data_IF_109225864630
#
_entry.id   IF_109225864630
#
_cell.length_a   1.000
_cell.length_b   1.000
_cell.length_c   1.000
_cell.angle_alpha   90.00
_cell.angle_beta   90.00
_cell.angle_gamma   90.00
#
_symmetry.space_group_name_H-M   'P 1'
#
loop_
_entity.id
_entity.type
_entity.pdbx_description
1 polymer ?
#
# COMPACT_ATOMS: atom_id res chain seq x y z
N UNK A 1 29.21 17.29 27.21
CA UNK A 1 27.89 17.97 27.04
C UNK A 1 27.35 17.74 25.36
N UNK A 2 26.87 16.59 25.74
CA UNK A 2 26.42 15.70 24.19
C UNK A 2 25.41 16.82 23.45
N UNK A 3 25.19 17.46 22.89
CA UNK A 3 24.47 18.54 21.65
C UNK A 3 23.39 17.22 21.39
N UNK A 4 22.68 16.86 21.64
CA UNK A 4 21.76 15.84 21.24
C UNK A 4 20.98 16.97 20.24
N UNK A 5 20.59 17.14 18.41
CA UNK A 5 20.39 17.96 17.71
C UNK A 5 18.65 16.98 17.38
N UNK A 6 18.18 17.58 18.21
CA UNK A 6 16.68 17.12 17.43
C UNK A 6 16.33 17.70 16.45
N UNK A 7 16.25 17.03 15.42
CA UNK A 7 15.83 18.16 13.87
C UNK A 7 14.47 17.31 14.11
N UNK A 8 13.48 18.73 14.44
CA UNK A 8 12.62 18.61 13.95
C UNK A 8 12.14 18.12 12.37
N UNK A 9 11.89 17.13 12.17
CA UNK A 9 12.00 16.82 10.45
C UNK A 9 10.45 17.41 9.90
N UNK A 10 10.45 18.20 9.27
CA UNK A 10 8.98 19.12 8.88
C UNK A 10 8.72 17.89 8.02
N UNK A 11 6.85 17.36 8.07
CA UNK A 11 6.13 16.74 6.89
C UNK A 11 6.62 16.84 5.63
N UNK A 12 7.10 17.98 5.29
CA UNK A 12 7.53 18.51 3.62
C UNK A 12 9.10 17.85 3.50
N UNK A 13 9.62 17.95 4.30
CA UNK A 13 11.24 17.22 4.19
C UNK A 13 11.56 15.73 4.18
N UNK A 14 10.02 14.85 5.41
CA UNK A 14 10.13 13.75 4.98
C UNK A 14 9.31 13.44 3.55
N UNK A 15 8.74 13.59 2.92
CA UNK A 15 7.72 13.25 1.80
C UNK A 15 9.19 13.46 0.90
N UNK A 16 9.70 14.72 0.47
CA UNK A 16 11.12 14.76 -0.31
C UNK A 16 11.71 13.26 0.05
N UNK A 17 12.56 13.22 0.87
CA UNK A 17 13.59 11.97 1.41
C UNK A 17 12.69 11.03 0.98
N UNK A 18 11.77 10.46 0.79
CA UNK A 18 10.57 9.43 0.08
C UNK A 18 11.09 9.71 -0.92
N UNK A 19 10.41 10.33 -1.62
CA UNK A 19 10.57 10.72 -3.21
C UNK A 19 12.33 10.26 -4.01
N UNK A 20 13.03 10.62 -3.12
CA UNK A 20 15.04 10.39 -2.95
C UNK A 20 14.88 9.05 -2.86
N UNK A 21 14.36 8.47 -2.00
CA UNK A 21 14.49 7.11 -2.00
C UNK A 21 14.02 6.10 -2.93
N UNK A 22 12.82 6.33 -3.71
CA UNK A 22 12.08 6.11 -4.70
C UNK A 22 13.42 6.10 -5.97
N UNK A 23 13.95 6.96 -6.21
CA UNK A 23 14.77 7.07 -7.29
C UNK A 23 16.65 6.50 -7.05
N UNK A 24 16.41 5.64 -5.90
CA UNK A 24 17.79 4.51 -5.81
C UNK A 24 17.28 3.41 -6.26
N UNK A 25 18.09 2.66 -6.96
CA UNK A 25 18.29 1.34 -7.03
C UNK A 25 17.20 0.60 -6.33
N UNK A 26 16.20 -0.12 -6.28
CA UNK A 26 16.11 -1.10 -5.49
C UNK A 26 16.67 -1.53 -4.63
N UNK A 27 17.98 -2.52 -5.10
CA UNK A 27 18.88 -3.00 -4.07
C UNK A 27 19.56 -1.91 -3.55
N UNK A 28 19.88 -0.68 -3.48
CA UNK A 28 20.13 0.08 -2.75
C UNK A 28 18.92 0.98 -1.89
N UNK A 29 18.02 0.46 -1.57
CA UNK A 29 17.14 1.11 -0.35
C UNK A 29 17.26 0.48 0.55
N UNK A 30 17.33 1.08 1.76
CA UNK A 30 17.43 0.67 2.84
C UNK A 30 16.48 -0.29 3.43
N UNK A 31 16.74 -1.30 4.23
CA UNK A 31 15.50 -2.10 4.83
C UNK A 31 15.99 -2.45 6.14
N UNK A 32 14.95 -2.28 6.66
CA UNK A 32 13.58 -1.75 6.75
C UNK A 32 13.09 -0.41 6.03
N UNK A 33 12.60 0.12 5.58
CA UNK A 33 12.23 1.33 5.02
C UNK A 33 12.01 2.56 6.12
N UNK A 34 11.04 1.53 7.24
CA UNK A 34 10.91 2.30 8.43
C UNK A 34 12.02 2.66 8.78
N UNK A 35 12.92 2.15 8.98
CA UNK A 35 14.11 2.79 9.97
C UNK A 35 14.91 3.82 9.36
N UNK A 36 14.08 4.29 7.71
CA UNK A 36 14.45 5.79 7.20
C UNK A 36 13.41 6.64 7.64
N UNK A 37 12.02 6.19 6.93
CA UNK A 37 10.47 6.28 6.64
C UNK A 37 9.73 6.04 8.25
N UNK A 38 9.95 6.55 8.92
CA UNK A 38 8.43 6.44 10.02
C UNK A 38 7.45 6.28 9.29
N UNK A 39 6.69 5.36 10.06
CA UNK A 39 5.26 4.83 10.11
C UNK A 39 4.44 5.96 10.48
N UNK A 40 3.86 6.30 9.63
CA UNK A 40 2.36 7.48 9.61
C UNK A 40 1.65 6.31 10.77
N UNK A 41 0.77 5.23 10.87
CA UNK A 41 0.66 4.77 12.02
C UNK A 41 0.91 3.32 12.40
N UNK A 42 0.88 2.79 13.79
CA UNK A 42 1.64 1.42 14.34
C UNK A 42 1.30 -0.08 13.41
N UNK A 43 0.18 0.02 12.80
CA UNK A 43 -0.29 -0.60 12.10
C UNK A 43 -0.50 -0.57 10.63
N UNK A 44 1.24 -0.30 10.08
CA UNK A 44 1.33 -0.09 8.58
C UNK A 44 2.72 -0.46 8.08
N UNK A 45 3.13 -0.37 7.17
CA UNK A 45 4.83 -0.53 6.58
C UNK A 45 4.81 0.44 5.20
N UNK A 46 5.80 0.93 4.63
CA UNK A 46 5.92 0.89 3.77
C UNK A 46 6.42 -0.12 2.60
N UNK A 47 5.64 -0.68 1.69
CA UNK A 47 6.11 -1.75 1.14
C UNK A 47 7.11 -0.76 -0.24
N UNK A 48 6.79 0.33 -0.66
CA UNK A 48 8.03 0.84 -1.50
C UNK A 48 8.47 2.28 -0.69
N UNK A 49 9.23 3.19 -1.09
CA UNK A 49 9.12 4.83 -0.15
C UNK A 49 7.54 5.52 -0.55
N UNK A 50 7.14 4.99 -2.08
CA UNK A 50 5.74 5.93 -2.43
C UNK A 50 4.47 4.95 -1.79
N UNK A 51 4.23 3.85 -1.63
CA UNK A 51 3.87 2.81 -1.32
C UNK A 51 3.35 2.28 -0.07
N UNK A 52 2.23 2.43 0.76
CA UNK A 52 1.81 2.70 2.01
C UNK A 52 1.03 1.49 1.93
N UNK A 53 1.50 0.66 2.81
CA UNK A 53 0.06 -0.54 3.43
C UNK A 53 -0.45 -0.51 4.63
N UNK A 54 -1.52 -0.67 5.14
CA UNK A 54 -1.99 -0.22 6.33
C UNK A 54 -3.51 -0.32 6.70
N UNK A 55 -3.94 -0.49 8.03
CA UNK A 55 -5.03 -0.95 8.44
C UNK A 55 -6.34 0.42 8.16
N UNK A 56 -7.58 0.06 8.28
CA UNK A 56 -8.34 0.81 8.18
C UNK A 56 -8.13 2.17 8.88
N UNK A 57 -8.27 3.47 7.84
CA UNK A 57 -7.84 5.03 8.62
C UNK A 57 -8.92 5.35 8.86
N UNK A 58 -10.21 5.02 9.47
CA UNK A 58 -11.16 6.05 10.22
C UNK A 58 -12.17 5.09 11.12
N UNK A 59 -12.80 5.74 11.96
CA UNK A 59 -13.52 4.87 13.09
C UNK A 59 -14.30 6.16 13.74
N UNK A 60 -15.56 6.15 13.61
CA UNK A 60 -16.91 6.94 14.35
C UNK A 60 -15.92 6.91 15.63
N UNK A 61 -15.73 5.70 16.41
CA UNK A 61 -14.94 6.27 17.77
C UNK A 61 -13.97 7.19 18.29
N UNK A 62 -13.09 7.53 17.18
CA UNK A 62 -12.33 8.32 17.32
C UNK A 62 -12.36 9.67 16.47
N UNK A 63 -13.30 10.59 16.34
CA UNK A 63 -13.67 11.23 15.18
C UNK A 63 -12.40 12.13 15.51
N UNK A 64 -12.00 12.93 16.46
CA UNK A 64 -11.06 13.93 16.67
C UNK A 64 -9.29 13.93 16.37
N UNK A 65 -8.90 12.82 16.48
CA UNK A 65 -7.77 12.26 15.97
C UNK A 65 -7.74 11.11 15.31
N UNK A 66 -8.04 10.89 14.16
CA UNK A 66 -8.58 10.10 13.27
C UNK A 66 -7.17 9.57 12.84
N UNK A 67 -6.74 8.23 12.32
CA UNK A 67 -5.62 7.80 11.65
C UNK A 67 -5.39 8.56 10.41
N UNK A 68 -6.61 9.17 10.37
CA UNK A 68 -6.25 9.42 8.52
C UNK A 68 -5.58 10.66 8.47
N UNK A 69 -5.49 11.65 9.90
CA UNK A 69 -4.54 12.83 9.59
C UNK A 69 -3.27 12.33 9.43
N UNK A 70 -2.95 10.72 10.25
CA UNK A 70 -1.48 11.19 10.24
C UNK A 70 -1.24 10.36 8.64
N UNK A 71 -1.79 9.78 7.91
CA UNK A 71 -1.42 9.36 6.52
C UNK A 71 -1.72 10.51 5.47
N UNK A 72 -2.84 11.75 5.91
CA UNK A 72 -2.36 12.83 4.85
C UNK A 72 -1.20 13.50 5.50
N UNK A 73 -0.52 13.80 6.88
CA UNK A 73 0.37 14.29 7.14
C UNK A 73 2.25 13.56 6.48
N UNK A 74 1.65 12.49 6.43
CA UNK A 74 2.78 11.47 5.47
C UNK A 74 2.84 11.71 4.36
N UNK A 75 1.80 12.44 3.59
CA UNK A 75 1.98 13.17 2.43
C UNK A 75 1.34 12.29 0.91
N UNK A 76 -0.01 10.76 1.87
CA UNK A 76 -0.34 10.09 1.21
C UNK A 76 -1.67 11.23 0.45
N UNK A 77 -1.41 10.79 -1.19
CA UNK A 77 -2.75 11.87 -2.10
C UNK A 77 -3.52 10.85 -2.49
N UNK A 78 -3.24 9.40 -2.16
CA UNK A 78 -4.11 8.28 -3.28
C UNK A 78 -4.48 7.16 -2.27
N UNK A 79 -5.92 6.79 -2.25
CA UNK A 79 -6.12 5.62 -1.45
C UNK A 79 -6.50 4.50 -1.95
N UNK A 80 -6.31 3.26 -1.76
CA UNK A 80 -7.11 2.15 -2.50
C UNK A 80 -8.01 1.76 -1.62
N UNK A 81 -9.06 1.47 -1.14
CA UNK A 81 -10.15 1.39 -0.60
C UNK A 81 -10.63 -0.47 -0.88
N UNK A 82 -9.94 -1.89 0.15
CA UNK A 82 -10.81 -2.74 -0.86
C UNK A 82 -11.51 -3.84 -0.29
N UNK A 83 -12.61 -2.67 0.90
CA UNK A 83 -13.40 -3.03 1.63
C UNK A 83 -14.72 -3.05 0.96
N UNK A 84 -15.63 -4.07 1.16
CA UNK A 84 -17.03 -4.03 0.43
C UNK A 84 -17.75 -2.76 1.36
N UNK A 85 -18.87 -2.44 0.47
CA UNK A 85 -19.77 -1.47 0.93
C UNK A 85 -20.73 -2.20 2.23
N UNK A 86 -20.32 -1.06 3.50
CA UNK A 86 -21.33 -2.01 4.44
C UNK A 86 -19.97 -2.69 5.58
N UNK A 87 -19.52 -2.94 5.34
CA UNK A 87 -18.14 -3.69 5.93
C UNK A 87 -17.53 -2.92 6.88
N UNK A 88 -17.36 -1.49 6.88
CA UNK A 88 -16.90 -0.40 7.54
C UNK A 88 -17.58 0.92 7.38
N UNK A 89 -17.85 1.76 8.16
CA UNK A 89 -18.36 3.08 8.17
C UNK A 89 -17.50 3.61 7.15
N UNK A 90 -17.91 4.53 5.74
CA UNK A 90 -16.96 5.02 4.75
C UNK A 90 -16.55 6.24 5.32
N UNK A 91 -15.71 6.94 5.07
CA UNK A 91 -14.82 7.81 5.31
C UNK A 91 -14.59 8.94 4.24
N UNK A 92 -15.54 8.85 3.17
CA UNK A 92 -15.66 9.54 1.82
C UNK A 92 -17.00 9.49 1.86
N UNK A 93 -17.60 8.83 1.47
CA UNK A 93 -18.97 8.97 1.42
C UNK A 93 -19.69 10.37 2.66
N UNK A 94 -19.04 10.17 3.66
CA UNK A 94 -19.73 11.17 4.87
C UNK A 94 -18.42 12.61 4.89
N UNK A 95 -18.03 12.63 4.06
CA UNK A 95 -17.08 13.35 3.69
C UNK A 95 -15.68 13.58 4.53
N UNK A 96 -15.56 12.78 5.65
CA UNK A 96 -14.11 12.98 6.42
C UNK A 96 -13.68 13.11 5.82
N UNK A 97 -13.00 12.50 4.87
CA UNK A 97 -11.83 12.29 4.10
C UNK A 97 -11.20 14.50 3.58
N UNK A 98 -11.81 14.63 3.16
CA UNK A 98 -11.96 16.01 2.67
C UNK A 98 -11.38 17.15 3.71
N UNK A 99 -13.23 16.88 4.42
CA UNK A 99 -13.00 17.71 5.72
C UNK A 99 -11.59 17.57 6.48
N UNK A 100 -11.17 16.49 6.96
CA UNK A 100 -9.91 16.68 7.59
C UNK A 100 -8.57 16.55 6.80
N UNK A 101 -8.65 17.13 5.41
CA UNK A 101 -7.62 17.46 4.80
C UNK A 101 -7.82 19.08 4.52
N UNK A 102 -8.73 19.63 4.33
CA UNK A 102 -9.08 20.47 5.14
C UNK A 102 -8.41 21.63 6.23
N UNK A 103 -8.75 20.73 7.46
CA UNK A 103 -8.16 21.00 8.35
C UNK A 103 -6.80 20.70 8.13
N UNK A 104 -6.03 20.04 7.64
CA UNK A 104 -4.97 20.06 7.26
C UNK A 104 -3.75 20.80 6.47
N UNK A 105 -4.60 21.90 5.93
CA UNK A 105 -4.38 22.69 4.64
C UNK A 105 -4.09 22.20 3.96
N UNK A 106 -5.00 20.85 3.12
CA UNK A 106 -4.27 20.30 2.10
C UNK A 106 -5.76 20.42 1.23
N UNK A 107 -5.06 20.74 0.11
CA UNK A 107 -6.28 20.74 -0.45
C UNK A 107 -6.96 19.49 -1.12
N UNK A 108 -8.20 19.30 -1.14
CA UNK A 108 -8.98 18.11 -1.39
C UNK A 108 -8.83 17.69 -2.86
N UNK A 109 -8.55 18.78 -3.75
CA UNK A 109 -9.18 18.59 -5.28
C UNK A 109 -7.63 17.49 -5.53
N UNK A 110 -6.16 17.17 -4.94
CA UNK A 110 -5.18 16.93 -4.81
C UNK A 110 -5.48 15.29 -4.60
N UNK A 111 -6.29 14.85 -3.65
CA UNK A 111 -6.92 13.38 -3.29
C UNK A 111 -7.57 12.58 -4.15
N UNK A 112 -7.44 11.46 -4.53
CA UNK A 112 -7.74 10.68 -4.92
C UNK A 112 -8.17 9.04 -4.10
N UNK A 113 -9.67 8.66 -4.33
CA UNK A 113 -10.17 7.44 -3.75
C UNK A 113 -10.36 6.19 -5.11
N UNK A 114 -9.78 5.17 -4.67
CA UNK A 114 -10.43 4.56 -5.18
C UNK A 114 -10.66 2.88 -4.51
N UNK A 115 -12.32 2.61 -4.82
CA UNK A 115 -12.36 1.43 -4.09
C UNK A 115 -12.49 -0.24 -4.61
N UNK A 116 -11.84 -0.97 -4.58
CA UNK A 116 -11.75 -2.10 -5.09
C UNK A 116 -12.11 -3.35 -4.46
N UNK A 117 -13.37 -3.44 -4.34
CA UNK A 117 -13.96 -4.21 -3.13
C UNK A 117 -13.00 -5.80 -3.05
N UNK A 118 -13.16 -6.57 -2.19
CA UNK A 118 -12.64 -7.70 -2.39
C UNK A 118 -13.15 -8.20 -0.65
N UNK A 119 -13.99 -9.05 -0.64
CA UNK A 119 -14.72 -9.73 0.17
C UNK A 119 -13.70 -10.07 1.14
N UNK A 120 -13.73 -10.03 2.33
CA UNK A 120 -13.01 -10.40 3.26
C UNK A 120 -12.53 -11.69 3.45
N UNK A 121 -11.06 -12.22 3.82
CA UNK A 121 -9.97 -13.39 3.74
C UNK A 121 -10.73 -14.05 2.39
N UNK A 122 -11.02 -13.25 1.29
CA UNK A 122 -11.51 -13.78 0.14
C UNK A 122 -10.09 -13.05 -0.76
N UNK A 123 -9.71 -13.77 -2.05
CA UNK A 123 -9.40 -13.86 -3.51
C UNK A 123 -10.23 -12.09 -4.11
N UNK A 124 -9.54 -11.69 -4.95
CA UNK A 124 -10.14 -10.85 -5.93
C UNK A 124 -11.16 -12.26 -7.14
N UNK A 125 -11.98 -11.57 -8.17
CA UNK A 125 -12.91 -12.35 -8.39
C UNK A 125 -11.88 -12.92 -9.71
N UNK A 126 -11.33 -12.36 -10.50
CA UNK A 126 -10.47 -12.86 -11.47
C UNK A 126 -9.11 -12.10 -11.26
N UNK A 127 -8.00 -12.74 -12.05
CA UNK A 127 -6.58 -11.89 -12.17
C UNK A 127 -6.89 -10.59 -13.06
N UNK A 128 -7.57 -10.05 -14.04
CA UNK A 128 -7.69 -8.78 -14.27
C UNK A 128 -8.28 -7.71 -13.56
N UNK A 129 -8.89 -8.20 -12.71
CA UNK A 129 -9.30 -7.16 -11.62
C UNK A 129 -7.99 -6.88 -10.60
N UNK A 130 -7.24 -7.54 -10.10
CA UNK A 130 -5.85 -7.37 -9.94
C UNK A 130 -5.10 -6.52 -10.47
N UNK A 131 -5.10 -6.67 -11.85
CA UNK A 131 -4.64 -5.53 -12.84
C UNK A 131 -4.72 -4.31 -12.86
N UNK A 132 -6.35 -4.26 -12.57
CA UNK A 132 -6.85 -2.73 -12.58
C UNK A 132 -6.83 -2.60 -10.97
N UNK A 133 -6.63 -2.84 -9.99
CA UNK A 133 -5.82 -2.07 -8.93
C UNK A 133 -4.40 -1.82 -9.16
N UNK A 134 -3.36 -2.78 -9.37
CA UNK A 134 -1.86 -2.61 -10.06
C UNK A 134 -1.82 -1.52 -10.81
N UNK A 135 -2.90 -0.99 -11.65
CA UNK A 135 -2.66 0.47 -12.73
C UNK A 135 -2.60 1.54 -12.37
N UNK A 136 -3.63 1.78 -11.17
CA UNK A 136 -3.51 3.06 -10.25
C UNK A 136 -2.33 2.93 -9.31
N UNK A 137 -1.66 2.10 -9.02
CA UNK A 137 -0.35 2.05 -8.51
C UNK A 137 0.50 2.44 -9.57
N UNK A 138 0.35 1.96 -10.83
CA UNK A 138 1.69 2.04 -11.54
C UNK A 138 1.66 3.65 -11.66
N UNK A 139 0.25 4.13 -12.11
CA UNK A 139 -0.16 5.82 -12.48
C UNK A 139 0.58 6.26 -11.41
N UNK A 140 0.36 6.11 -9.75
CA UNK A 140 0.83 6.73 -9.17
C UNK A 140 2.32 7.14 -8.55
N UNK A 141 2.81 5.52 -9.12
CA UNK A 141 4.69 6.19 -9.13
C UNK A 141 5.24 6.67 -10.21
N UNK A 142 4.26 6.82 -11.48
CA UNK A 142 4.94 7.83 -12.34
C UNK A 142 5.22 9.19 -11.79
N UNK A 143 3.40 9.08 -11.25
CA UNK A 143 3.66 10.70 -10.50
C UNK A 143 4.09 11.03 -9.40
N UNK A 144 4.71 9.83 -8.85
CA UNK A 144 5.10 10.25 -7.80
C UNK A 144 4.38 10.75 -6.07
N UNK A 145 2.91 10.07 -6.92
CA UNK A 145 2.13 10.26 -5.78
C UNK A 145 2.42 8.81 -4.96
N UNK A 146 2.11 9.34 -3.49
CA UNK A 146 2.10 8.27 -1.99
C UNK A 146 0.73 7.73 -2.46
N UNK A 147 0.39 5.98 -2.54
CA UNK A 147 -0.84 5.52 -2.38
C UNK A 147 -0.62 5.23 -0.83
N UNK A 148 -1.55 5.19 -0.30
CA UNK A 148 -2.08 4.24 1.04
C UNK A 148 -3.10 3.18 0.40
N UNK A 149 -3.12 1.75 0.46
CA UNK A 149 -3.57 0.65 -0.42
C UNK A 149 -4.19 0.00 1.84
N UNK A 150 -5.46 -0.40 2.06
CA UNK A 150 -5.61 -0.68 2.97
C UNK A 150 -6.61 -1.74 2.34
N UNK A 151 -7.19 -2.42 3.60
CA UNK A 151 -8.10 -3.46 4.22
C UNK A 151 -9.24 -2.90 5.30
N UNK A 152 -9.95 -4.14 5.80
CA UNK A 152 -9.75 -3.45 7.51
C UNK A 152 -9.05 -3.94 8.32
N UNK A 153 -8.03 -5.31 8.28
CA UNK A 153 -6.88 -5.00 9.17
C UNK A 153 -5.59 -4.63 8.73
N UNK A 154 -5.50 -4.46 7.41
CA UNK A 154 -4.43 -4.30 6.71
C UNK A 154 -3.06 -5.47 6.52
N UNK A 155 -3.82 -7.00 6.82
CA UNK A 155 -3.27 -8.11 6.68
C UNK A 155 -3.48 -8.49 5.24
N UNK A 156 -4.94 -9.24 5.03
CA UNK A 156 -4.68 -10.33 3.83
C UNK A 156 -5.21 -9.46 2.46
N UNK A 157 -5.67 -8.97 2.39
CA UNK A 157 -6.07 -8.01 0.93
C UNK A 157 -4.92 -7.39 0.80
N UNK A 158 -4.70 -6.60 1.37
CA UNK A 158 -3.77 -5.53 1.34
C UNK A 158 -2.29 -6.01 1.22
N UNK A 159 -1.82 -7.29 1.82
CA UNK A 159 -0.60 -7.73 1.88
C UNK A 159 -0.34 -8.62 0.35
N UNK A 160 -1.72 -8.67 -0.16
CA UNK A 160 -1.81 -9.64 -1.20
C UNK A 160 -1.66 -8.43 -2.39
N UNK A 161 -2.17 -7.81 -2.32
CA UNK A 161 -2.33 -6.70 -3.15
C UNK A 161 -0.60 -5.84 -3.53
N UNK A 162 0.14 -6.14 -2.10
CA UNK A 162 1.46 -5.16 -2.21
C UNK A 162 2.11 -6.63 -2.88
N UNK A 163 2.10 -7.97 -2.59
CA UNK A 163 2.67 -9.18 -2.99
C UNK A 163 2.58 -8.86 -4.99
N UNK A 164 1.50 -9.01 -5.24
CA UNK A 164 1.09 -8.87 -7.07
C UNK A 164 1.97 -7.53 -7.31
N UNK A 165 1.71 -6.57 -6.48
CA UNK A 165 2.96 -4.72 -6.81
C UNK A 165 4.00 -5.16 -6.93
N UNK A 166 4.74 -6.31 -6.01
CA UNK A 166 5.97 -5.72 -5.95
C UNK A 166 6.52 -7.07 -7.25
N UNK A 167 5.98 -8.07 -7.63
CA UNK A 167 6.18 -8.66 -8.76
C UNK A 167 5.93 -7.76 -10.00
N UNK A 168 4.86 -7.35 -9.79
CA UNK A 168 4.30 -6.29 -11.25
C UNK A 168 5.20 -5.34 -11.36
N UNK A 169 5.69 -4.62 -10.77
CA UNK A 169 7.28 -3.57 -10.67
C UNK A 169 8.48 -4.11 -10.88
N UNK A 170 8.45 -5.64 -10.77
CA UNK A 170 9.73 -5.99 -11.09
C UNK A 170 11.03 -6.23 -9.58
N UNK A 171 10.12 -5.09 -8.66
CA UNK A 171 11.05 -4.86 -7.32
C UNK A 171 11.28 -6.89 -6.80
N UNK A 172 10.56 -7.64 -7.05
CA UNK A 172 10.56 -9.10 -6.41
C UNK A 172 10.74 -9.54 -7.88
N UNK A 173 11.67 -10.90 -8.05
CA UNK A 173 11.59 -11.99 -9.41
C UNK A 173 10.48 -12.53 -9.11
N UNK A 174 9.76 -13.01 -8.37
CA UNK A 174 8.74 -14.02 -8.57
C UNK A 174 7.63 -13.70 -7.52
N UNK A 175 6.32 -14.40 -7.29
CA UNK A 175 5.67 -14.50 -5.76
C UNK A 175 6.07 -14.98 -4.77
N UNK A 176 7.38 -15.29 -4.60
CA UNK A 176 7.82 -16.38 -3.19
C UNK A 176 8.84 -15.07 -2.49
N UNK A 177 9.68 -14.60 -3.22
CA UNK A 177 10.16 -13.42 -2.88
C UNK A 177 9.27 -12.29 -2.36
N UNK A 178 8.50 -11.94 -2.89
CA UNK A 178 7.23 -10.59 -2.46
C UNK A 178 6.96 -11.75 -1.52
N UNK A 179 6.51 -12.67 -0.89
CA UNK A 179 6.28 -12.65 -0.18
C UNK A 179 6.95 -12.50 1.23
N UNK A 180 8.26 -13.22 0.96
CA UNK A 180 9.44 -12.73 1.91
C UNK A 180 9.53 -11.20 2.27
N UNK A 181 9.79 -10.58 0.94
CA UNK A 181 9.72 -8.68 1.07
C UNK A 181 8.84 -8.25 2.34
N UNK A 182 7.62 -8.95 1.87
CA UNK A 182 6.49 -8.65 3.05
C UNK A 182 6.71 -9.02 4.40
N UNK A 183 7.09 -10.19 4.38
CA UNK A 183 7.29 -10.46 6.05
C UNK A 183 8.03 -9.88 6.21
N UNK A 184 9.23 -9.83 5.75
CA UNK A 184 10.34 -8.49 6.77
C UNK A 184 9.55 -7.53 7.05
N UNK A 185 9.11 -6.60 5.88
CA UNK A 185 8.23 -5.23 6.74
C UNK A 185 7.23 -5.64 7.53
N UNK A 186 6.32 -6.79 7.51
CA UNK A 186 4.93 -6.85 8.55
C UNK A 186 5.47 -7.56 9.44
N UNK A 187 7.00 -8.12 10.31
CA UNK A 187 7.71 -8.44 11.61
C UNK A 187 7.73 -7.19 11.92
N UNK A 188 7.47 -5.86 11.62
CA UNK A 188 7.95 -4.56 12.40
C UNK A 188 6.15 -3.53 12.42
N UNK A 189 5.32 -4.82 12.36
CA UNK A 189 4.53 -4.59 12.72
C UNK A 189 3.44 -4.58 13.97
N UNK A 190 2.98 -4.20 14.88
CA UNK A 190 2.37 -4.56 15.50
C UNK A 190 1.51 -5.15 16.03
N UNK A 191 0.79 -5.62 15.16
CA UNK A 191 -0.20 -6.74 15.19
C UNK A 191 0.56 -8.19 14.64
N UNK A 192 1.79 -7.93 13.81
CA UNK A 192 2.15 -9.36 14.18
C UNK A 192 2.48 -10.37 14.83
N UNK A 193 2.27 -9.78 16.08
CA UNK A 193 2.60 -10.84 18.05
C UNK A 193 0.75 -11.16 17.22
N UNK A 194 -0.27 -10.83 17.02
CA UNK A 194 -1.41 -11.75 16.90
C UNK A 194 -1.49 -12.39 15.35
N UNK A 195 -0.95 -11.63 14.37
CA UNK A 195 -1.01 -12.07 13.30
C UNK A 195 0.07 -12.43 12.52
N UNK A 196 0.39 -13.09 12.37
CA UNK A 196 1.42 -13.53 12.40
C UNK A 196 2.63 -13.58 10.56
N UNK A 197 1.14 -13.63 9.82
CA UNK A 197 1.88 -13.60 8.62
C UNK A 197 0.78 -12.56 7.70
N UNK A 198 1.41 -12.10 7.03
CA UNK A 198 0.91 -11.13 5.63
C UNK A 198 1.16 -11.35 4.07
N UNK A 199 -0.12 -11.90 3.16
CA UNK A 199 -1.74 -12.25 3.49
C UNK A 199 -1.52 -13.19 4.65
N UNK A 200 -2.96 -12.77 5.06
CA UNK A 200 -3.50 -13.49 6.06
C UNK A 200 -3.92 -15.18 5.61
N UNK A 201 -4.59 -15.79 4.52
CA UNK A 201 -5.29 -17.13 3.88
C UNK A 201 -4.16 -17.03 3.26
N UNK A 202 -4.07 -19.14 3.39
CA UNK A 202 -3.14 -19.81 2.34
C UNK A 202 -3.79 -19.46 0.83
N UNK A 203 -4.92 -19.62 0.48
CA UNK A 203 -5.68 -18.92 -0.98
C UNK A 203 -4.59 -17.12 -1.26
N UNK A 204 -4.85 -16.70 -0.64
CA UNK A 204 -4.56 -15.42 -0.76
C UNK A 204 -2.37 -15.38 -1.03
N UNK A 205 -2.09 -16.23 -0.07
CA UNK A 205 -0.55 -16.30 -0.46
C UNK A 205 0.09 -17.17 -1.77
N UNK A 206 -1.25 -17.90 -1.91
CA UNK A 206 -1.09 -19.13 -3.28
C UNK A 206 -1.50 -17.92 -4.17
N UNK A 207 -2.42 -16.92 -4.23
CA UNK A 207 -2.62 -16.11 -5.47
C UNK A 207 -1.27 -14.87 -6.09
N UNK A 208 -0.69 -14.73 -4.87
CA UNK A 208 0.76 -13.86 -5.16
C UNK A 208 1.70 -15.00 -5.45
N UNK A 209 1.68 -16.29 -4.95
CA UNK A 209 2.70 -16.97 -5.81
C UNK A 209 2.23 -17.75 -6.97
N UNK A 210 1.31 -17.41 -7.23
CA UNK A 210 0.95 -17.92 -8.65
C UNK A 210 0.82 -16.47 -9.87
N UNK A 211 0.61 -15.41 -9.14
CA UNK A 211 1.14 -13.98 -9.74
C UNK A 211 1.75 -13.75 -10.72
N UNK A 212 1.54 -13.58 -12.05
CA UNK A 212 2.19 -13.19 -13.78
C UNK A 212 1.84 -12.08 -13.61
N UNK A 213 3.08 -11.42 -13.81
CA UNK A 213 2.79 -9.79 -14.47
C UNK A 213 2.34 -9.74 -15.98
N UNK A 214 1.68 -8.41 -15.33
CA UNK A 214 0.45 -8.27 -16.93
C UNK A 214 1.23 -8.10 -18.09
N UNK A 215 2.19 -7.89 -18.53
CA UNK A 215 3.33 -7.48 -19.72
C UNK A 215 3.84 -9.36 -19.92
N UNK A 216 3.74 -9.81 -19.25
CA UNK A 216 4.39 -11.45 -19.17
C UNK A 216 3.29 -12.29 -19.27
N UNK A 217 1.65 -12.29 -19.04
CA UNK A 217 0.89 -12.40 -19.15
C UNK A 217 0.50 -12.46 -20.75
N UNK A 218 0.54 -11.30 -21.33
CA UNK A 218 0.39 -10.80 -22.53
C UNK A 218 1.41 -11.24 -23.71
N UNK A 219 2.26 -11.40 -23.23
CA UNK A 219 3.35 -12.24 -24.30
C UNK A 219 2.79 -13.38 -24.17
N UNK A 220 3.02 -14.45 -23.05
CA UNK A 220 2.31 -15.65 -23.04
C UNK A 220 1.07 -15.79 -24.20
N UNK A 221 0.32 -15.01 -23.83
CA UNK A 221 -1.22 -14.89 -24.65
C UNK A 221 -0.77 -15.12 -26.44
N UNK A 222 0.24 -14.15 -26.43
CA UNK A 222 0.50 -13.80 -28.18
C UNK A 222 1.42 -15.04 -28.89
N UNK A 223 2.36 -15.60 -27.76
CA UNK A 223 3.05 -16.45 -28.42
C UNK A 223 1.94 -17.91 -28.62
N UNK A 224 1.54 -18.12 -27.37
CA UNK A 224 0.41 -19.39 -27.56
C UNK A 224 -0.34 -18.81 -29.22
N UNK A 225 -0.62 -17.97 -29.62
CA UNK A 225 -1.57 -17.56 -30.65
C UNK A 225 -0.76 -18.06 -32.07
N UNK A 226 0.20 -17.49 -31.76
CA UNK A 226 1.54 -17.83 -32.60
C UNK A 226 1.58 -19.74 -32.94
N UNK A 227 2.09 -20.33 -31.81
CA UNK A 227 2.31 -21.63 -32.06
C UNK A 227 0.72 -22.41 -32.72
N UNK A 228 -0.20 -22.10 -32.60
CA UNK A 228 -1.25 -22.64 -33.03
C UNK A 228 -1.78 -22.37 -34.98
N UNK A 229 -0.72 -21.60 -35.31
CA UNK A 229 -0.91 -21.16 -36.76
C UNK A 229 0.12 -22.03 -37.39
#
# INVERSE_FOLDING_TARGET
>A
MTLSKNYMTTSSSLVEDQRQLQDLHPADRPAPLSAHCPRPIPNSYWATPLLLACEYPWTPKDPYRPKLDALLKAGVRTFIDLTEDGELRSYVQCGILNARAELLGIDPSTLEYHRFPIRDRSLPPCVEYMYGVLHILRDNERRRRITAVHCRGGIGRTGMVIGCWLVESGLAKDGEEALEIIAREWATVEKCRRFPHSPETGPQCLFVKNFIAENKAMAQRVNSTLAVR
#
